data_IF_379260974228
#
_entry.id   IF_379260974228
#
_cell.length_a   1.000
_cell.length_b   1.000
_cell.length_c   1.000
_cell.angle_alpha   90.00
_cell.angle_beta   90.00
_cell.angle_gamma   90.00
#
_symmetry.space_group_name_H-M   'P 1'
#
loop_
_entity.id
_entity.type
_entity.pdbx_description
1 polymer ?
#
# COMPACT_ATOMS: atom_id res chain seq x y z
N UNK A 1 8.90 0.61 -17.31
CA UNK A 1 9.82 1.40 -16.67
C UNK A 1 9.33 2.90 -15.75
N UNK A 2 10.56 2.84 -15.23
CA UNK A 2 9.79 3.78 -14.01
C UNK A 2 10.28 5.44 -14.54
N UNK A 3 9.14 6.04 -14.93
CA UNK A 3 9.27 7.43 -15.83
C UNK A 3 10.42 8.38 -14.66
N UNK A 4 11.29 8.76 -15.66
CA UNK A 4 12.24 10.15 -15.55
C UNK A 4 11.41 11.51 -15.15
N UNK A 5 12.44 12.72 -14.46
CA UNK A 5 11.41 14.16 -14.35
C UNK A 5 9.96 14.06 -13.89
N UNK A 6 10.10 13.76 -12.41
CA UNK A 6 9.15 13.86 -11.73
C UNK A 6 7.96 12.97 -11.89
N UNK A 7 7.78 11.99 -12.82
CA UNK A 7 6.32 11.64 -13.17
C UNK A 7 6.47 10.45 -12.49
N UNK A 8 5.39 9.40 -12.17
CA UNK A 8 5.16 8.55 -11.39
C UNK A 8 4.80 7.21 -12.45
N UNK A 9 5.30 6.36 -12.10
CA UNK A 9 4.90 4.63 -12.98
C UNK A 9 3.80 4.68 -11.76
N UNK A 10 2.25 4.51 -12.08
CA UNK A 10 1.19 3.84 -11.50
C UNK A 10 0.54 2.72 -12.21
N UNK A 11 0.66 1.90 -11.12
CA UNK A 11 0.35 0.09 -10.94
C UNK A 11 -1.03 -0.02 -10.28
N UNK A 12 -1.88 -0.88 -10.42
CA UNK A 12 -3.27 -1.21 -10.07
C UNK A 12 -3.26 -2.51 -9.77
N UNK A 13 -4.01 -2.96 -8.65
CA UNK A 13 -4.31 -4.46 -8.13
C UNK A 13 -5.29 -4.16 -7.55
N UNK A 14 -7.04 -4.76 -8.71
CA UNK A 14 -8.07 -5.22 -7.70
C UNK A 14 -7.95 -6.53 -7.01
N UNK A 15 -8.41 -6.80 -6.08
CA UNK A 15 -8.89 -7.93 -5.05
C UNK A 15 -10.17 -7.71 -4.23
N UNK A 16 -10.92 -8.65 -4.76
CA UNK A 16 -11.66 -9.00 -3.56
C UNK A 16 -11.69 -9.43 -2.18
N UNK A 17 -10.20 -9.62 -1.56
CA UNK A 17 -9.60 -9.82 -0.32
C UNK A 17 -9.84 -10.91 0.05
N UNK A 18 -10.40 -12.17 -0.82
CA UNK A 18 -10.50 -13.39 -0.73
C UNK A 18 -11.74 -13.97 -0.01
N UNK A 19 -12.72 -13.05 -0.51
CA UNK A 19 -14.32 -13.06 -0.41
C UNK A 19 -14.63 -14.55 -0.29
N UNK A 20 -15.55 -15.30 0.44
CA UNK A 20 -16.12 -16.10 0.45
C UNK A 20 -15.40 -17.45 0.71
N UNK A 21 -14.18 -17.21 1.38
CA UNK A 21 -12.97 -18.33 1.82
C UNK A 21 -12.53 -18.26 3.12
N UNK A 22 -11.75 -19.53 3.65
CA UNK A 22 -11.04 -18.81 5.22
C UNK A 22 -10.59 -18.01 5.50
N UNK A 23 -9.43 -17.38 4.55
CA UNK A 23 -8.77 -16.13 4.47
C UNK A 23 -9.33 -14.83 4.07
N UNK A 24 -10.19 -14.69 4.06
CA UNK A 24 -11.25 -13.06 3.55
C UNK A 24 -10.70 -12.47 5.01
N UNK A 25 -10.20 -11.55 4.25
CA UNK A 25 -10.01 -9.91 5.26
C UNK A 25 -11.28 -9.31 4.97
N UNK A 26 -11.90 -8.50 6.34
CA UNK A 26 -12.59 -7.45 6.40
C UNK A 26 -12.09 -6.38 6.89
N UNK A 27 -11.52 -6.77 7.50
CA UNK A 27 -10.70 -5.84 8.75
C UNK A 27 -8.93 -5.63 8.97
N UNK A 28 -8.61 -4.60 8.07
CA UNK A 28 -6.92 -4.87 7.84
C UNK A 28 -6.40 -4.50 8.96
N UNK A 29 -5.11 -5.05 9.29
CA UNK A 29 -3.92 -5.15 10.39
C UNK A 29 -2.63 -4.75 9.76
N UNK A 30 -2.54 -5.35 8.89
CA UNK A 30 -0.83 -5.16 7.99
C UNK A 30 -1.15 -5.14 6.70
N UNK A 31 -0.75 -4.67 6.00
CA UNK A 31 -0.34 -4.92 4.48
C UNK A 31 1.10 -4.60 3.98
N UNK A 32 1.22 -5.74 3.13
CA UNK A 32 3.02 -5.82 2.61
C UNK A 32 2.97 -5.53 0.96
N UNK A 33 3.12 -4.31 0.55
CA UNK A 33 3.53 -4.52 -0.86
C UNK A 33 4.75 -5.22 -1.07
N UNK A 34 4.70 -6.89 -1.91
CA UNK A 34 6.33 -7.23 -1.89
C UNK A 34 6.77 -6.91 -3.48
N UNK A 35 7.97 -6.28 -3.96
CA UNK A 35 8.21 -5.79 -4.77
C UNK A 35 9.42 -6.65 -5.33
N UNK A 36 9.84 -6.51 -6.35
CA UNK A 36 11.44 -6.89 -7.36
C UNK A 36 11.14 -5.86 -8.12
N UNK A 37 12.09 -4.72 -7.76
CA UNK A 37 12.53 -3.85 -9.12
C UNK A 37 14.09 -3.60 -9.02
N UNK A 38 14.38 -3.00 -9.99
CA UNK A 38 16.10 -3.11 -10.03
C UNK A 38 16.15 -1.20 -10.57
N UNK A 39 17.15 -0.79 -10.27
CA UNK A 39 17.48 0.80 -10.47
C UNK A 39 19.04 1.16 -10.22
N UNK A 40 19.38 2.10 -11.46
CA UNK A 40 20.93 2.20 -11.55
C UNK A 40 20.86 3.39 -10.15
N UNK A 41 20.45 3.56 -9.50
CA UNK A 41 20.30 4.72 -7.80
C UNK A 41 18.88 3.88 -7.36
N UNK A 42 18.79 3.12 -6.91
CA UNK A 42 18.16 2.39 -5.30
C UNK A 42 17.33 3.39 -4.85
N UNK A 43 18.51 4.48 -3.53
CA UNK A 43 18.09 5.33 -2.85
C UNK A 43 17.13 6.34 -3.13
N UNK A 44 17.46 6.82 -4.77
CA UNK A 44 16.39 7.58 -5.33
C UNK A 44 14.87 7.44 -5.47
N UNK A 45 14.94 5.91 -5.58
CA UNK A 45 13.37 5.31 -5.02
C UNK A 45 12.78 6.10 -4.21
N UNK A 46 11.46 6.08 -4.73
CA UNK A 46 10.23 6.98 -3.77
C UNK A 46 9.25 5.79 -4.21
N UNK A 47 8.37 5.10 -3.07
CA UNK A 47 6.97 4.29 -3.57
C UNK A 47 5.57 4.93 -2.33
N UNK A 48 4.80 5.15 -3.14
CA UNK A 48 3.49 5.06 -2.48
C UNK A 48 2.55 4.17 -2.74
N UNK A 49 2.01 3.12 -1.77
CA UNK A 49 0.87 2.45 -1.48
C UNK A 49 -0.44 3.58 -0.88
N UNK A 50 -1.35 3.24 -1.62
CA UNK A 50 -3.25 3.64 -1.44
C UNK A 50 -3.95 2.86 -1.74
N UNK A 51 -4.26 2.59 -0.52
CA UNK A 51 -5.78 1.46 -0.24
C UNK A 51 -7.12 1.91 -1.50
N UNK A 52 -7.89 1.25 -1.41
CA UNK A 52 -9.27 1.38 -1.80
C UNK A 52 -9.96 2.42 -1.20
N UNK A 53 -9.71 2.41 0.07
CA UNK A 53 -10.34 3.52 1.07
C UNK A 53 -9.62 5.02 0.83
N UNK A 54 -8.68 5.23 0.06
CA UNK A 54 -7.84 6.68 0.02
C UNK A 54 -6.97 6.63 0.64
N UNK A 55 -6.03 5.78 1.95
CA UNK A 55 -5.52 5.99 2.35
C UNK A 55 -4.23 5.97 2.21
N UNK A 56 -3.21 6.61 1.54
CA UNK A 56 -1.99 6.61 1.22
C UNK A 56 -0.54 6.83 2.12
N UNK A 57 0.22 5.66 1.72
CA UNK A 57 1.45 5.11 2.75
C UNK A 57 2.49 5.86 1.59
N UNK A 58 3.45 6.18 2.29
CA UNK A 58 5.08 6.33 2.21
C UNK A 58 5.49 5.02 2.63
N UNK A 59 5.72 4.02 1.91
CA UNK A 59 6.20 3.02 1.85
C UNK A 59 7.66 2.44 1.49
N UNK A 60 8.29 3.53 0.57
CA UNK A 60 9.23 3.61 0.95
C UNK A 60 9.96 5.10 0.41
N UNK A 61 10.80 5.86 1.47
CA UNK A 61 11.36 7.61 1.43
C UNK A 61 12.17 7.11 0.63
N UNK A 62 13.03 8.40 0.28
CA UNK A 62 14.34 8.90 -0.53
C UNK A 62 15.26 8.08 0.49
N UNK A 63 16.85 8.12 0.34
CA UNK A 63 17.56 7.79 1.30
C UNK A 63 18.96 7.69 0.34
N UNK A 64 19.54 8.97 0.63
CA UNK A 64 20.63 9.90 -0.18
C UNK A 64 21.63 9.30 0.03
N UNK A 65 21.88 8.68 0.83
CA UNK A 65 23.30 7.85 1.06
C UNK A 65 22.93 6.52 0.20
N UNK A 66 21.94 5.69 -0.26
CA UNK A 66 21.68 4.70 -0.63
C UNK A 66 22.03 4.54 -1.61
N UNK A 67 23.35 4.11 -2.36
CA UNK A 67 24.09 4.31 -3.74
C UNK A 67 23.90 2.91 -4.56
N UNK A 68 23.18 2.35 -4.12
CA UNK A 68 22.96 0.53 -4.82
C UNK A 68 22.83 0.56 -6.33
N UNK A 69 23.24 0.56 -7.11
CA UNK A 69 23.62 0.35 -8.56
C UNK A 69 22.99 -1.28 -9.04
N UNK A 70 23.18 -2.15 -7.91
CA UNK A 70 23.38 -3.76 -8.87
C UNK A 70 21.83 -4.67 -8.34
N UNK A 71 21.68 -3.77 -7.20
CA UNK A 71 20.37 -5.52 -6.54
C UNK A 71 19.26 -4.96 -6.62
N UNK A 72 19.02 -3.10 -6.28
CA UNK A 72 17.89 -2.91 -6.18
C UNK A 72 17.24 -3.57 -5.28
N UNK A 73 15.65 -4.16 -5.19
CA UNK A 73 14.81 -5.19 -4.83
C UNK A 73 14.32 -6.20 -5.54
N UNK A 74 14.17 -7.29 -4.27
CA UNK A 74 14.15 -8.71 -4.68
C UNK A 74 12.95 -9.09 -3.66
N UNK A 75 11.75 -9.49 -3.95
CA UNK A 75 10.79 -9.82 -2.77
C UNK A 75 10.75 -9.48 -2.11
N UNK A 76 11.05 -7.90 -1.91
CA UNK A 76 11.31 -7.37 -0.54
C UNK A 76 9.60 -6.51 -0.33
N UNK A 77 9.35 -7.20 1.53
CA UNK A 77 8.25 -6.78 1.50
C UNK A 77 7.78 -5.35 2.49
N UNK A 78 7.79 -4.38 1.69
CA UNK A 78 7.31 -2.86 2.17
C UNK A 78 6.05 -3.38 2.70
N UNK A 79 6.06 -2.61 4.51
CA UNK A 79 4.84 -3.00 4.92
C UNK A 79 4.41 -1.31 5.39
N UNK A 80 2.98 -1.17 5.74
CA UNK A 80 2.46 -0.17 6.29
C UNK A 80 1.48 -0.94 7.35
N UNK A 81 0.85 0.00 8.43
CA UNK A 81 -0.06 -0.27 9.19
C UNK A 81 -1.16 0.94 9.06
N UNK A 82 -0.71 2.04 8.22
CA UNK A 82 -1.66 3.52 8.34
C UNK A 82 -3.18 3.10 7.72
N UNK A 83 -3.58 1.64 7.14
CA UNK A 83 -4.79 1.27 6.39
C UNK A 83 -5.38 0.75 7.76
N UNK A 84 -5.04 0.56 8.81
CA UNK A 84 -5.52 -0.46 10.07
C UNK A 84 -6.83 -0.11 9.79
N UNK A 85 -7.74 -1.22 10.38
CA UNK A 85 -9.33 -1.66 10.40
C UNK A 85 -9.92 -1.17 8.79
N UNK A 86 -9.00 -0.28 7.88
CA UNK A 86 -10.14 -0.52 6.90
C UNK A 86 -10.47 -1.24 6.29
N UNK A 87 -11.62 -1.44 4.86
CA UNK A 87 -12.09 -2.84 4.06
C UNK A 87 -10.71 -2.59 3.21
N UNK A 88 -10.36 -3.97 2.48
CA UNK A 88 -9.22 -3.66 1.64
C UNK A 88 -10.04 -4.22 0.51
N UNK A 89 -11.12 -4.57 0.24
CA UNK A 89 -11.49 -4.94 -1.17
C UNK A 89 -11.54 -3.56 -2.10
N UNK A 90 -11.39 -4.04 -3.31
CA UNK A 90 -11.12 -3.00 -4.43
C UNK A 90 -9.81 -2.70 -4.75
N UNK A 91 -9.65 -1.57 -5.48
CA UNK A 91 -8.14 -1.16 -6.57
C UNK A 91 -7.39 -0.36 -5.01
N UNK A 92 -6.05 -1.25 -5.49
CA UNK A 92 -5.10 -0.67 -4.84
C UNK A 92 -4.08 0.07 -5.95
N UNK A 93 -3.27 1.17 -5.09
CA UNK A 93 -2.35 1.58 -5.91
C UNK A 93 -1.14 1.88 -5.83
N UNK A 94 -0.10 0.97 -6.17
CA UNK A 94 1.21 1.00 -6.23
C UNK A 94 1.92 2.48 -7.25
N UNK A 95 2.32 3.48 -6.45
CA UNK A 95 2.97 4.88 -7.01
C UNK A 95 4.40 4.22 -7.07
N UNK A 96 5.62 4.56 -8.16
CA UNK A 96 6.43 4.56 -7.72
C UNK A 96 7.14 5.61 -8.77
N UNK A 97 8.51 6.16 -8.56
CA UNK A 97 8.85 7.47 -8.96
C UNK A 97 10.62 7.56 -8.16
N UNK A 98 10.99 8.68 -9.58
CA UNK A 98 12.89 8.52 -8.78
C UNK A 98 12.45 10.44 -8.15
N UNK A 99 12.78 10.42 -6.72
CA UNK A 99 12.79 11.43 -5.87
C UNK A 99 13.63 12.61 -6.12
N UNK A 100 14.65 12.73 -7.34
CA UNK A 100 15.59 14.00 -8.19
C UNK A 100 15.41 13.69 -9.57
N UNK A 101 15.18 14.60 -9.91
CA UNK A 101 15.17 15.09 -11.23
C UNK A 101 16.60 14.29 -12.11
N UNK A 102 17.93 14.15 -11.57
CA UNK A 102 18.29 13.35 -12.21
C UNK A 102 18.39 12.23 -12.96
N UNK A 103 18.93 11.90 -14.11
CA UNK A 103 18.21 10.53 -15.24
C UNK A 103 18.64 9.75 -14.31
N UNK A 104 18.14 8.12 -13.74
CA UNK A 104 18.33 7.34 -13.36
C UNK A 104 17.24 6.73 -14.35
N UNK A 105 17.79 5.26 -14.35
CA UNK A 105 16.69 3.96 -15.16
C UNK A 105 16.43 3.03 -14.37
N UNK A 106 14.72 2.16 -14.43
CA UNK A 106 15.04 1.46 -13.97
C UNK A 106 13.47 0.17 -14.07
N UNK A 107 13.22 -0.58 -13.98
CA UNK A 107 11.90 -1.11 -13.82
C UNK A 107 11.11 -1.86 -13.04
N UNK A 108 10.22 -1.92 -12.57
CA UNK A 108 9.63 -3.11 -11.69
C UNK A 108 9.48 -4.34 -12.50
N UNK A 109 9.75 -5.37 -11.64
CA UNK A 109 9.40 -6.77 -12.46
C UNK A 109 8.67 -7.60 -12.09
N UNK A 110 8.09 -7.38 -10.64
CA UNK A 110 6.86 -7.95 -9.79
C UNK A 110 6.58 -6.93 -8.99
N UNK A 111 5.49 -7.24 -8.64
CA UNK A 111 5.12 -6.98 -6.93
C UNK A 111 3.48 -7.77 -6.73
N UNK A 112 3.22 -7.27 -5.77
CA UNK A 112 2.13 -8.35 -5.08
C UNK A 112 1.81 -7.98 -3.62
N UNK A 113 0.32 -7.87 -3.22
CA UNK A 113 0.22 -7.96 -2.02
C UNK A 113 -0.22 -8.49 -1.51
N UNK A 114 0.26 -8.68 0.17
CA UNK A 114 -0.27 -9.40 0.92
C UNK A 114 -0.96 -8.84 1.91
N UNK A 115 -2.21 -9.26 2.42
CA UNK A 115 -3.01 -8.54 3.47
C UNK A 115 -3.42 -9.35 4.25
N UNK A 116 -2.77 -8.80 5.74
CA UNK A 116 -3.06 -9.89 7.18
C UNK A 116 -4.25 -8.79 7.74
N UNK A 117 -5.38 -9.47 8.33
CA UNK A 117 -6.40 -8.88 9.59
C UNK A 117 -7.20 -9.96 9.79
N UNK A 118 -8.45 -9.39 9.86
CA UNK A 118 -9.66 -10.24 10.44
C UNK A 118 -10.83 -10.42 9.20
N UNK A 119 -11.39 -11.54 9.03
CA UNK A 119 -13.11 -11.42 8.90
C UNK A 119 -13.79 -10.54 9.74
N UNK A 120 -13.69 -10.66 10.95
CA UNK A 120 -15.22 -10.07 12.10
C UNK A 120 -14.35 -8.98 12.78
N UNK A 121 -15.09 -8.11 12.54
CA UNK A 121 -14.59 -6.47 13.34
C UNK A 121 -14.59 -6.75 14.85
N UNK A 122 -12.73 -6.27 15.16
CA UNK A 122 -11.87 -5.98 15.90
C UNK A 122 -12.34 -5.15 16.90
N UNK A 123 -13.07 -3.91 16.88
CA UNK A 123 -13.80 -3.22 17.44
C UNK A 123 -14.95 -2.84 17.85
N UNK A 124 -15.97 -3.96 17.71
CA UNK A 124 -17.24 -3.87 17.73
C UNK A 124 -17.78 -3.35 19.70
N UNK A 125 -17.31 -3.51 19.94
CA UNK A 125 -16.98 -3.12 21.91
C UNK A 125 -16.73 -1.48 21.81
N UNK A 126 -16.05 -0.79 21.25
CA UNK A 126 -15.03 0.23 21.11
C UNK A 126 -16.08 1.47 20.75
N UNK A 127 -16.16 2.45 21.81
CA UNK A 127 -17.08 3.63 22.03
C UNK A 127 -16.31 4.43 21.03
N UNK A 128 -16.74 5.05 19.52
CA UNK A 128 -16.11 6.54 19.19
C UNK A 128 -16.46 7.50 19.90
N UNK A 129 -15.30 7.92 20.42
CA UNK A 129 -14.79 9.34 20.96
C UNK A 129 -14.87 10.50 20.50
N UNK A 130 -14.36 10.43 19.13
CA UNK A 130 -14.19 11.35 18.19
C UNK A 130 -14.47 11.08 17.05
N UNK A 131 -15.80 11.39 16.37
CA UNK A 131 -15.60 11.69 14.96
C UNK A 131 -15.05 11.62 14.07
N UNK A 132 -14.29 12.30 14.24
CA UNK A 132 -12.97 12.43 12.92
C UNK A 132 -11.97 11.73 13.03
N UNK A 133 -11.78 10.42 14.45
CA UNK A 133 -11.08 9.47 14.61
C UNK A 133 -11.23 8.67 13.83
N UNK A 134 -9.78 7.82 13.26
CA UNK A 134 -9.59 6.67 12.41
C UNK A 134 -10.85 5.42 12.66
N UNK A 135 -11.06 5.35 13.78
CA UNK A 135 -12.00 4.49 13.97
C UNK A 135 -13.33 4.71 13.86
N UNK A 136 -13.36 6.16 13.80
CA UNK A 136 -15.38 6.56 13.46
C UNK A 136 -15.28 6.43 11.83
N UNK A 137 -14.05 6.78 11.54
CA UNK A 137 -14.31 6.71 9.15
C UNK A 137 -14.35 5.24 9.16
N UNK A 138 -13.63 4.63 9.59
CA UNK A 138 -13.52 3.26 9.15
C UNK A 138 -15.12 2.33 9.62
N UNK A 139 -15.67 2.53 10.68
CA UNK A 139 -17.09 1.92 11.66
C UNK A 139 -17.48 2.58 10.63
N UNK A 140 -17.77 3.93 10.41
CA UNK A 140 -19.01 4.49 9.34
C UNK A 140 -19.21 4.19 7.57
N UNK A 141 -17.45 3.76 6.80
CA UNK A 141 -17.12 2.96 5.96
C UNK A 141 -17.54 1.69 5.75
N UNK A 142 -17.51 1.09 7.14
CA UNK A 142 -17.80 -0.79 7.30
C UNK A 142 -19.36 -0.68 7.20
N UNK A 143 -20.43 0.10 8.11
CA UNK A 143 -21.94 0.74 8.21
C UNK A 143 -22.41 1.23 6.95
N UNK A 144 -21.73 1.35 5.91
CA UNK A 144 -22.57 2.28 4.62
C UNK A 144 -22.80 1.22 3.83
N UNK A 145 -21.23 0.43 3.61
CA UNK A 145 -21.48 -0.94 2.30
C UNK A 145 -22.12 -1.78 3.12
N UNK A 146 -22.33 -1.92 4.57
CA UNK A 146 -23.48 -3.47 4.43
C UNK A 146 -24.83 -3.14 3.70
N UNK A 147 -25.05 -1.32 3.66
CA UNK A 147 -26.55 -0.73 3.22
C UNK A 147 -26.44 -1.05 1.82
N UNK A 148 -25.43 -1.19 0.99
CA UNK A 148 -25.05 -1.09 -0.12
C UNK A 148 -25.44 -2.74 -1.22
#
# INVERSE_FOLDING_TARGET
PIPTQGKSLILTLDTNACEGSETQVEYLEHVQAVISLNSTRRGDVQMFLSSPMGTRSMILSRRPNDDDRHDGFVKWPFMTTHTWGENPRGTWTLEIRFAVDTPHSGFIKEWGLMLHGTREAPYSSLPVRDPHSKLAVVKKAHEDRKKA
#
